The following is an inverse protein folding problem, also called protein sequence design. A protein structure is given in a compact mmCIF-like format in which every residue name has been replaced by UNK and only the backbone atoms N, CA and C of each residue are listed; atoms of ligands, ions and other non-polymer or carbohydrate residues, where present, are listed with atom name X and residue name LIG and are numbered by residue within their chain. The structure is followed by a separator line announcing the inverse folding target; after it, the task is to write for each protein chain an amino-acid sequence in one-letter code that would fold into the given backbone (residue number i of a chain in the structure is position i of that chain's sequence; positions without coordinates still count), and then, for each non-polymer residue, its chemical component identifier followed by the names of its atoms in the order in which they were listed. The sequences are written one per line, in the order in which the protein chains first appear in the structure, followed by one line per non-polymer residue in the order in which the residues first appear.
data_IF_580148105507
#
_entry.id   IF_580148105507
#
_cell.length_a   1.000
_cell.length_b   1.000
_cell.length_c   1.000
_cell.angle_alpha   90.00
_cell.angle_beta   90.00
_cell.angle_gamma   90.00
#
_symmetry.space_group_name_H-M   'P 1'
#
loop_
_entity.id
_entity.type
_entity.pdbx_description
1 polymer ?
#
# COMPACT_ATOMS: atom_id res chain seq x y z
N UNK A 1 3.49 14.53 8.30
CA UNK A 1 3.50 12.92 7.40
C UNK A 1 2.53 12.44 7.34
N UNK A 2 2.11 11.96 6.20
CA UNK A 2 0.48 11.40 5.82
C UNK A 2 0.83 9.85 6.07
N UNK A 3 0.36 9.37 6.83
CA UNK A 3 0.21 8.26 7.08
C UNK A 3 -1.23 7.25 6.18
N UNK A 4 -1.25 6.55 5.73
CA UNK A 4 -1.96 5.55 5.10
C UNK A 4 -2.58 4.93 5.99
N UNK A 5 -3.61 4.51 5.99
CA UNK A 5 -4.50 3.47 6.66
C UNK A 5 -4.65 2.18 6.11
N UNK A 6 -5.01 0.82 7.02
CA UNK A 6 -5.34 -0.65 6.16
C UNK A 6 -6.85 -0.15 5.37
N UNK A 7 -6.72 -0.32 4.07
CA UNK A 7 -7.47 0.20 2.94
C UNK A 7 -7.87 1.07 1.99
N UNK A 8 -6.94 2.06 2.15
CA UNK A 8 -6.35 3.50 1.57
C UNK A 8 -5.35 2.83 0.38
N UNK A 9 -5.75 3.47 -0.41
CA UNK A 9 -4.95 3.42 -2.27
C UNK A 9 -4.10 4.41 -1.99
N UNK A 10 -3.21 3.80 -2.57
CA UNK A 10 -1.49 4.91 -2.71
C UNK A 10 -0.99 4.49 -4.21
N UNK A 11 0.06 5.67 -4.30
CA UNK A 11 0.74 5.41 -5.20
C UNK A 11 1.43 5.45 -4.89
N UNK A 12 2.64 4.39 -5.42
CA UNK A 12 4.35 4.62 -5.41
C UNK A 12 4.69 3.93 -6.50
N UNK A 13 5.73 5.03 -7.06
CA UNK A 13 6.29 4.29 -8.43
C UNK A 13 5.49 4.67 -9.70
N UNK A 14 4.26 5.34 -9.73
CA UNK A 14 3.16 5.19 -10.47
C UNK A 14 2.93 4.01 -10.86
N UNK A 15 2.63 3.10 -9.38
CA UNK A 15 1.64 1.63 -9.28
C UNK A 15 0.88 2.21 -8.37
N UNK A 16 -0.37 2.08 -8.55
CA UNK A 16 -1.59 2.15 -7.44
C UNK A 16 -1.73 0.53 -7.10
N UNK A 17 -1.74 1.07 -5.45
CA UNK A 17 -2.12 -0.20 -4.63
C UNK A 17 -2.79 0.27 -3.55
N UNK A 18 -3.03 -1.05 -2.77
CA UNK A 18 -3.69 -0.89 -1.64
C UNK A 18 -3.15 -0.97 -0.25
N UNK A 19 -3.28 -0.29 0.61
CA UNK A 19 -2.65 -0.85 1.85
C UNK A 19 -3.16 -1.78 2.96
N UNK A 20 -2.62 -2.81 2.96
CA UNK A 20 -3.31 -3.99 3.94
C UNK A 20 -2.36 -4.33 4.91
N UNK A 21 -1.85 -3.40 5.56
CA UNK A 21 -1.07 -3.08 6.96
C UNK A 21 -0.38 -2.03 7.36
N UNK A 22 -0.52 -1.72 8.67
CA UNK A 22 0.51 -0.52 9.10
C UNK A 22 0.94 -0.31 9.94
N UNK A 23 1.96 0.11 9.85
CA UNK A 23 3.23 -0.08 10.80
C UNK A 23 3.58 1.50 11.20
N UNK A 24 4.40 1.95 12.20
CA UNK A 24 4.69 2.82 12.79
C UNK A 24 5.73 3.91 11.63
N UNK A 25 6.18 3.24 10.82
CA UNK A 25 7.29 3.71 9.87
C UNK A 25 6.74 3.66 8.46
N UNK A 26 6.28 2.10 8.48
CA UNK A 26 6.05 1.74 6.94
C UNK A 26 4.16 1.06 6.58
N UNK A 27 4.12 1.10 5.42
CA UNK A 27 2.58 0.48 5.19
C UNK A 27 3.15 -0.91 4.29
N UNK A 28 2.42 -1.77 4.45
CA UNK A 28 2.02 -3.13 3.09
C UNK A 28 1.40 -2.78 2.12
N UNK A 29 1.81 -2.77 0.84
CA UNK A 29 1.06 -2.36 -0.32
C UNK A 29 1.18 -3.36 -1.22
N UNK A 30 -0.01 -3.92 -1.39
CA UNK A 30 -0.67 -4.65 -2.40
C UNK A 30 -0.72 -3.76 -3.84
N UNK A 31 -0.28 -4.07 -4.83
CA UNK A 31 -0.15 -3.76 -6.08
C UNK A 31 -0.88 -4.47 -7.04
N UNK A 32 -1.43 -5.34 -6.72
CA UNK A 32 -2.46 -6.21 -7.63
C UNK A 32 -3.98 -6.11 -7.61
N UNK A 33 -4.67 -6.12 -8.79
CA UNK A 33 -6.14 -5.80 -8.70
C UNK A 33 -6.91 -6.74 -7.99
N UNK A 34 -7.07 -6.03 -6.55
CA UNK A 34 -8.56 -6.52 -6.09
C UNK A 34 -9.18 -8.02 -5.95
N UNK A 35 -8.96 -9.24 -6.66
CA UNK A 35 -9.60 -10.28 -6.97
C UNK A 35 -9.13 -11.64 -6.13
N UNK A 36 -8.16 -11.92 -5.99
CA UNK A 36 -7.74 -13.04 -4.90
C UNK A 36 -6.35 -12.99 -4.14
N UNK A 37 -6.35 -13.65 -2.95
CA UNK A 37 -5.94 -13.79 -1.95
C UNK A 37 -5.05 -14.83 -2.31
N UNK A 38 -3.57 -14.48 -2.57
CA UNK A 38 -2.89 -15.16 -2.75
C UNK A 38 -0.93 -15.84 -1.82
N UNK A 39 -1.34 -16.29 -1.04
CA UNK A 39 0.05 -16.51 -0.02
C UNK A 39 1.46 -15.89 -0.85
N UNK A 40 1.85 -16.45 -2.47
CA UNK A 40 2.89 -16.44 -2.61
C UNK A 40 3.40 -15.03 -3.50
N UNK A 41 2.63 -13.92 -3.18
CA UNK A 41 2.57 -12.60 -4.00
C UNK A 41 3.33 -11.46 -3.31
N UNK A 42 4.45 -10.69 -4.23
CA UNK A 42 5.06 -9.80 -3.49
C UNK A 42 4.32 -8.50 -2.87
N UNK A 43 3.72 -8.93 -1.44
CA UNK A 43 3.69 -7.92 -0.79
C UNK A 43 4.61 -6.71 -0.33
N UNK A 44 4.66 -5.51 -0.70
CA UNK A 44 5.99 -4.74 -0.53
C UNK A 44 5.57 -3.26 0.59
N UNK A 45 6.95 -3.85 1.72
CA UNK A 45 7.08 -2.86 2.88
C UNK A 45 7.87 -1.51 2.51
N UNK A 46 6.70 -0.52 2.73
CA UNK A 46 6.94 0.87 1.75
C UNK A 46 6.86 2.13 2.33
N UNK A 47 8.18 2.80 3.21
CA UNK A 47 8.04 4.10 4.08
C UNK A 47 7.02 4.92 3.74
N UNK A 48 6.19 5.08 4.95
CA UNK A 48 4.70 6.25 4.30
C UNK A 48 5.67 7.64 4.07
N UNK A 49 6.84 8.19 3.63
CA UNK A 49 7.49 8.91 2.86
C UNK A 49 7.66 8.71 1.46
N UNK A 50 7.53 7.31 0.95
CA UNK A 50 8.17 6.86 -0.50
C UNK A 50 6.67 6.72 -1.17
N UNK A 51 5.49 6.88 -0.25
CA UNK A 51 3.89 6.83 -1.35
C UNK A 51 2.94 7.62 -0.77
N UNK A 52 2.30 8.28 -2.01
CA UNK A 52 0.95 9.17 -1.93
C UNK A 52 0.07 8.52 -1.41
N UNK A 53 -1.15 8.89 -1.05
CA UNK A 53 -2.38 8.47 -0.71
C UNK A 53 -3.02 9.26 -1.93
N UNK A 54 -4.16 8.27 -2.57
CA UNK A 54 -4.54 8.90 -3.50
C UNK A 54 -5.93 8.79 -2.66
N UNK A 55 -6.37 9.56 -2.01
CA UNK A 55 -7.54 9.87 -1.21
C UNK A 55 -8.69 10.28 -2.69
N UNK A 56 -9.88 9.33 -2.39
CA UNK A 56 -10.80 9.72 -3.58
C UNK A 56 -11.41 10.80 -3.03
#
# INVERSE_FOLDING_TARGET
MVVANQGDLVEYNGLTGRVVATYTNTAVIDFKEFNEIDPEKEKQVIRHTDYKIHKK
#
